data_IF_897413855135
#
_entry.id   IF_897413855135
#
_cell.length_a   1.000
_cell.length_b   1.000
_cell.length_c   1.000
_cell.angle_alpha   90.00
_cell.angle_beta   90.00
_cell.angle_gamma   90.00
#
_symmetry.space_group_name_H-M   'P 1'
#
loop_
_entity.id
_entity.type
_entity.pdbx_description
1 polymer ?
#
# COMPACT_ATOMS: atom_id res chain seq x y z
N UNK A 1 -3.20 19.48 -8.56
CA UNK A 1 -3.44 18.20 -7.96
C UNK A 1 -2.79 17.10 -8.83
N UNK A 2 -1.94 16.62 -8.05
CA UNK A 2 -1.30 15.78 -8.69
C UNK A 2 -1.77 14.58 -9.12
N UNK A 3 -2.03 14.97 -10.69
CA UNK A 3 -2.57 14.10 -11.75
C UNK A 3 -2.46 13.01 -11.75
N UNK A 4 -1.27 12.07 -11.17
CA UNK A 4 -1.38 10.67 -10.88
C UNK A 4 -2.18 9.37 -10.14
N UNK A 5 -2.34 10.18 -8.36
CA UNK A 5 -3.41 9.58 -7.62
C UNK A 5 -4.74 9.51 -8.17
N UNK A 6 -5.70 8.51 -8.32
CA UNK A 6 -7.26 8.56 -8.43
C UNK A 6 -7.73 8.17 -6.55
N UNK A 7 -9.01 9.08 -6.80
CA UNK A 7 -9.59 9.24 -5.29
C UNK A 7 -9.65 8.04 -4.62
N UNK A 8 -10.00 6.61 -5.11
CA UNK A 8 -9.74 6.09 -4.41
C UNK A 8 -8.88 4.57 -5.26
N UNK A 9 -7.65 4.98 -4.84
CA UNK A 9 -6.40 4.45 -5.79
C UNK A 9 -6.17 3.07 -5.37
N UNK A 10 -5.68 2.32 -3.87
CA UNK A 10 -5.64 1.22 -3.30
C UNK A 10 -6.52 1.26 -1.92
N UNK A 11 -6.80 -0.30 -1.67
CA UNK A 11 -7.28 -0.44 -0.48
C UNK A 11 -6.41 -1.47 0.40
N UNK A 12 -6.37 -0.93 1.94
CA UNK A 12 -5.58 -1.77 2.70
C UNK A 12 -6.58 -2.68 3.71
N UNK A 13 -6.68 -4.41 3.16
CA UNK A 13 -7.50 -5.20 3.90
C UNK A 13 -6.56 -6.20 4.96
N UNK A 14 -7.20 -5.95 5.81
CA UNK A 14 -6.85 -7.03 7.07
C UNK A 14 -7.19 -8.37 6.93
N UNK A 15 -7.01 -9.43 6.52
CA UNK A 15 -7.86 -10.82 6.37
C UNK A 15 -6.67 -11.73 6.30
N UNK A 16 -7.35 -12.66 6.98
CA UNK A 16 -6.36 -13.57 8.11
C UNK A 16 -4.68 -13.82 8.66
N UNK A 17 -4.79 -12.86 9.24
CA UNK A 17 -3.87 -11.89 9.97
C UNK A 17 -3.18 -11.22 8.94
N UNK A 18 -3.54 -11.48 7.74
CA UNK A 18 -1.82 -10.59 6.84
C UNK A 18 -2.77 -9.21 6.36
N UNK A 19 -1.94 -8.13 6.71
CA UNK A 19 -2.62 -6.99 5.41
C UNK A 19 -2.08 -7.45 3.91
N UNK A 20 -3.22 -6.47 3.86
CA UNK A 20 -3.24 -7.26 2.05
C UNK A 20 -3.27 -5.85 0.85
N UNK A 21 -2.75 -5.15 0.21
CA UNK A 21 -3.11 -3.64 -0.80
C UNK A 21 -3.64 -4.60 -1.93
N UNK A 22 -4.85 -3.23 -2.11
CA UNK A 22 -5.68 -3.78 -3.52
C UNK A 22 -5.51 -2.41 -4.53
N UNK A 23 -5.02 -3.34 -5.45
CA UNK A 23 -5.08 -1.82 -6.54
C UNK A 23 -6.53 -1.79 -7.07
N UNK A 24 -6.69 -0.24 -7.29
CA UNK A 24 -7.99 0.40 -7.74
C UNK A 24 -7.46 1.67 -8.43
N UNK A 25 -6.78 1.69 -8.84
CA UNK A 25 -5.72 3.03 -9.49
C UNK A 25 -6.09 3.06 -10.87
N UNK A 26 -6.09 3.84 -11.60
CA UNK A 26 -6.08 4.81 -13.07
C UNK A 26 -4.31 4.55 -13.72
N UNK A 27 -3.46 4.73 -12.82
CA UNK A 27 -2.38 4.68 -12.94
C UNK A 27 -1.51 3.74 -12.50
N UNK A 28 -1.99 3.13 -11.60
CA UNK A 28 -0.68 2.07 -11.33
C UNK A 28 -0.57 2.02 -9.56
N UNK A 29 -0.82 0.52 -8.78
CA UNK A 29 -0.22 0.83 -7.52
C UNK A 29 1.16 0.18 -7.75
N UNK A 30 2.04 0.31 -7.22
CA UNK A 30 3.71 0.13 -7.26
C UNK A 30 4.24 -0.69 -5.29
N UNK A 31 4.42 -1.67 -5.44
CA UNK A 31 5.32 -2.00 -4.06
C UNK A 31 7.03 -2.46 -4.40
N UNK A 32 7.34 -1.91 -3.49
CA UNK A 32 9.20 -2.21 -3.72
C UNK A 32 8.92 -1.92 -5.34
N UNK A 33 9.01 -0.78 -5.96
CA UNK A 33 9.01 -0.31 -7.40
C UNK A 33 8.79 -1.30 -8.49
N UNK A 34 7.80 -2.12 -7.90
CA UNK A 34 7.55 -3.83 -8.81
C UNK A 34 5.50 -3.15 -8.97
N UNK A 35 5.00 -2.93 -10.07
CA UNK A 35 3.77 -2.54 -10.40
C UNK A 35 2.80 -3.84 -9.64
N UNK A 36 1.79 -3.82 -9.14
CA UNK A 36 0.78 -4.91 -8.75
C UNK A 36 0.02 -5.08 -9.68
N UNK A 37 -0.64 -6.50 -9.39
CA UNK A 37 -2.00 -6.41 -10.60
C UNK A 37 -2.84 -7.12 -9.19
N UNK A 38 -4.43 -6.65 -9.20
CA UNK A 38 -4.69 -7.37 -8.01
C UNK A 38 -4.55 -6.75 -6.73
N UNK A 39 -4.52 -8.01 -5.96
CA UNK A 39 -4.17 -7.66 -4.21
C UNK A 39 -2.92 -8.42 -3.99
N UNK A 40 -2.20 -7.62 -3.51
CA UNK A 40 -0.84 -8.86 -2.35
C UNK A 40 -0.80 -8.36 -1.14
N UNK A 41 -0.17 -9.48 -0.65
CA UNK A 41 0.39 -9.28 0.71
C UNK A 41 1.25 -8.21 1.21
N UNK A 42 1.38 -7.57 1.92
CA UNK A 42 2.31 -6.67 2.58
C UNK A 42 3.24 -7.04 3.76
N UNK A 43 4.09 -6.90 3.43
CA UNK A 43 5.26 -7.04 4.57
C UNK A 43 5.61 -5.51 5.52
N UNK A 44 6.30 -6.32 7.20
CA UNK A 44 6.98 -4.36 7.17
C UNK A 44 7.98 -4.09 6.48
N UNK A 45 8.17 -2.87 6.77
CA UNK A 45 9.22 -2.16 5.29
C UNK A 45 9.16 -2.05 4.23
N UNK A 46 7.86 -2.62 3.39
CA UNK A 46 7.74 -2.25 2.10
C UNK A 46 7.20 -0.80 1.75
N UNK A 47 7.66 -0.38 0.93
CA UNK A 47 7.24 0.84 0.16
C UNK A 47 6.66 0.58 -1.12
N UNK A 48 5.35 1.28 -0.69
CA UNK A 48 4.09 1.57 -1.85
C UNK A 48 4.28 2.85 -2.12
N UNK A 49 4.00 2.68 -3.68
CA UNK A 49 4.34 4.00 -4.67
C UNK A 49 2.72 4.08 -5.26
N UNK A 50 2.34 5.26 -5.10
CA UNK A 50 0.71 5.45 -5.59
C UNK A 50 0.87 6.28 -6.64
N UNK A 51 0.40 5.98 -7.99
CA UNK A 51 0.31 6.85 -9.01
C UNK A 51 1.41 7.27 -9.84
N UNK A 52 1.97 7.75 -10.89
CA UNK A 52 2.93 8.22 -11.69
C UNK A 52 2.73 9.90 -12.21
N UNK A 53 3.48 10.85 -11.88
CA UNK A 53 4.47 11.09 -10.57
C UNK A 53 3.51 10.69 -9.71
N UNK A 54 3.96 10.11 -8.10
CA UNK A 54 2.86 9.50 -7.28
C UNK A 54 3.81 9.80 -5.85
N UNK A 55 2.79 9.38 -4.96
CA UNK A 55 3.32 9.05 -3.64
C UNK A 55 4.04 8.05 -3.17
N UNK A 56 4.81 8.23 -1.84
CA UNK A 56 5.72 6.74 -1.65
C UNK A 56 4.95 6.82 0.02
N UNK A 57 4.47 5.61 0.38
CA UNK A 57 4.12 5.64 1.74
C UNK A 57 5.07 3.92 2.56
N UNK A 58 5.77 4.01 3.61
CA UNK A 58 6.42 3.25 3.85
C UNK A 58 5.28 2.21 5.15
N UNK A 59 5.04 1.16 5.06
CA UNK A 59 4.58 0.28 5.81
C UNK A 59 5.31 -0.33 7.30
N UNK A 60 4.63 0.49 8.08
CA UNK A 60 5.52 0.15 9.90
C UNK A 60 4.65 -0.41 10.07
N UNK A 61 5.22 -1.58 11.23
CA UNK A 61 4.48 -2.51 12.63
C UNK A 61 4.87 -1.78 13.75
N UNK A 62 3.66 -1.28 14.50
CA UNK A 62 3.67 -0.84 15.67
C UNK A 62 3.44 -2.28 16.44
N UNK A 63 4.22 -2.40 17.37
CA UNK A 63 4.48 -3.42 18.50
C UNK A 63 3.70 -2.41 19.79
N UNK A 64 2.34 -2.99 20.37
CA UNK A 64 2.20 -2.20 21.68
C UNK A 64 2.77 -2.49 22.52
N UNK A 65 3.71 -2.11 23.13
CA UNK A 65 4.23 -2.02 24.72
C UNK A 65 3.29 -2.31 25.66
N UNK A 66 2.79 -3.39 25.65
CA UNK A 66 1.88 -4.13 26.91
C UNK A 66 2.54 -3.42 28.25
N UNK A 67 2.53 -2.89 28.86
CA UNK A 67 2.61 -2.26 30.06
C UNK A 67 1.95 -3.36 31.00
N UNK A 68 3.24 -4.04 32.43
CA UNK A 68 2.80 -5.18 32.69
C UNK A 68 1.76 -5.35 33.42
#
# INVERSE_FOLDING_TARGET
>A
GQGGVSRAHCELVKRDGELKLVDKSRFGTFVNEKRISGEIALQPADVIRIGSPGEQLQVIRMEATGGT
#
